data_IF_967379304844
#
_entry.id   IF_967379304844
#
_cell.length_a   1.000
_cell.length_b   1.000
_cell.length_c   1.000
_cell.angle_alpha   90.00
_cell.angle_beta   90.00
_cell.angle_gamma   90.00
#
_symmetry.space_group_name_H-M   'P 1'
#
loop_
_entity.id
_entity.type
_entity.pdbx_description
1 polymer ?
#
# COMPACT_ATOMS: atom_id res chain seq x y z
N UNK A 1 -17.36 -18.08 -58.35
CA UNK A 1 -16.70 -17.68 -58.11
C UNK A 1 -17.24 -16.59 -57.01
N UNK A 2 -16.04 -16.80 -55.30
CA UNK A 2 -14.87 -16.08 -54.72
C UNK A 2 -15.74 -14.82 -54.87
N UNK A 3 -15.27 -14.51 -53.22
CA UNK A 3 -14.66 -15.15 -52.58
C UNK A 3 -14.91 -14.20 -50.52
N UNK A 4 -14.79 -14.62 -49.38
CA UNK A 4 -15.13 -14.25 -48.66
C UNK A 4 -13.90 -13.55 -48.38
N UNK A 5 -14.04 -12.00 -47.52
CA UNK A 5 -12.83 -11.63 -46.83
C UNK A 5 -12.16 -12.15 -45.55
N UNK A 6 -11.31 -12.23 -45.23
CA UNK A 6 -10.39 -13.17 -44.66
C UNK A 6 -10.28 -12.46 -43.13
N UNK A 7 -10.60 -13.51 -42.46
CA UNK A 7 -10.00 -13.14 -40.95
C UNK A 7 -8.23 -12.79 -40.85
N UNK A 8 -8.17 -11.19 -39.95
CA UNK A 8 -7.07 -11.07 -39.44
C UNK A 8 -6.78 -11.97 -38.13
N UNK A 9 -6.02 -12.47 -38.09
CA UNK A 9 -5.43 -13.31 -36.74
C UNK A 9 -4.52 -11.74 -36.01
N UNK A 10 -5.37 -11.29 -34.69
CA UNK A 10 -4.45 -10.92 -33.97
C UNK A 10 -3.39 -11.44 -33.49
N UNK A 11 -2.06 -11.34 -33.29
CA UNK A 11 -1.30 -11.96 -32.68
C UNK A 11 -0.40 -11.62 -31.23
N UNK A 12 -1.58 -10.62 -30.53
CA UNK A 12 -1.20 -10.59 -29.07
C UNK A 12 -2.35 -10.77 -28.18
N UNK A 13 -2.48 -12.41 -28.42
CA UNK A 13 -3.15 -13.21 -27.17
C UNK A 13 -2.40 -13.75 -26.18
N UNK A 14 -1.36 -13.16 -25.99
CA UNK A 14 -0.70 -13.11 -24.25
C UNK A 14 -1.84 -13.70 -23.22
N UNK A 15 -1.65 -14.63 -22.45
CA UNK A 15 -2.53 -14.53 -21.12
C UNK A 15 -1.98 -13.46 -20.49
N UNK A 16 -3.25 -12.81 -20.09
CA UNK A 16 -3.16 -11.22 -19.19
C UNK A 16 -3.45 -13.02 -17.99
N UNK A 17 -2.22 -13.18 -17.37
CA UNK A 17 -2.26 -13.83 -16.16
C UNK A 17 -2.97 -12.50 -15.55
N UNK A 18 -3.92 -12.43 -14.84
CA UNK A 18 -4.87 -11.98 -14.09
C UNK A 18 -4.21 -12.29 -12.59
N UNK A 19 -3.20 -11.51 -12.07
CA UNK A 19 -3.17 -11.83 -11.07
C UNK A 19 -4.33 -11.83 -9.87
N UNK A 20 -5.12 -12.89 -9.78
CA UNK A 20 -6.50 -12.39 -8.54
C UNK A 20 -5.68 -12.51 -7.66
N UNK A 21 -5.07 -11.21 -6.99
CA UNK A 21 -4.46 -11.13 -5.98
C UNK A 21 -5.93 -11.07 -5.15
N UNK A 22 -6.19 -12.26 -4.17
CA UNK A 22 -7.33 -12.24 -3.59
C UNK A 22 -6.81 -11.18 -2.22
N UNK A 23 -7.17 -10.44 -2.04
CA UNK A 23 -7.40 -9.07 -1.32
C UNK A 23 -8.15 -9.81 -0.06
N UNK A 24 -7.08 -9.88 0.99
CA UNK A 24 -7.58 -10.23 2.47
C UNK A 24 -7.71 -8.67 3.08
N UNK A 25 -9.11 -8.19 3.75
CA UNK A 25 -9.33 -7.66 4.19
C UNK A 25 -9.72 -7.81 5.64
N UNK A 26 -9.11 -7.00 6.71
CA UNK A 26 -8.69 -6.97 7.59
C UNK A 26 -9.12 -5.79 8.78
N UNK A 27 -9.85 -5.79 9.54
CA UNK A 27 -10.22 -4.45 10.68
C UNK A 27 -8.94 -3.83 11.18
N UNK A 28 -7.72 -5.10 11.76
CA UNK A 28 -6.49 -4.66 12.67
C UNK A 28 -5.56 -5.74 11.90
N UNK A 29 -4.32 -4.86 12.26
CA UNK A 29 -3.01 -5.73 11.81
C UNK A 29 -2.53 -5.88 13.66
N UNK A 30 -2.44 -7.16 13.32
CA UNK A 30 -1.76 -7.71 14.97
C UNK A 30 -0.32 -7.04 14.47
N UNK A 31 0.13 -6.48 16.20
CA UNK A 31 1.65 -6.30 16.34
C UNK A 31 2.74 -7.15 15.48
N UNK A 32 2.08 -8.48 15.77
CA UNK A 32 3.43 -9.80 15.47
C UNK A 32 3.13 -10.10 14.30
N UNK A 33 2.32 -9.17 13.22
CA UNK A 33 2.51 -9.41 12.10
C UNK A 33 4.02 -9.54 11.00
N UNK A 34 4.22 -10.28 11.01
CA UNK A 34 6.11 -10.07 10.44
C UNK A 34 6.08 -10.68 9.00
N UNK A 35 5.03 -11.11 8.35
CA UNK A 35 4.98 -11.69 6.85
C UNK A 35 3.89 -10.92 5.56
N UNK A 36 4.14 -10.80 4.76
CA UNK A 36 3.42 -10.57 3.42
C UNK A 36 3.22 -8.84 3.55
N UNK A 37 2.82 -8.84 2.17
CA UNK A 37 2.18 -7.18 2.01
C UNK A 37 0.90 -6.24 2.30
N UNK A 38 1.18 -5.20 3.14
CA UNK A 38 -0.31 -5.25 3.37
C UNK A 38 -0.23 -3.46 3.42
N UNK A 39 -1.85 -3.66 2.56
CA UNK A 39 -1.63 -1.61 2.15
C UNK A 39 -2.96 -1.17 3.15
N UNK A 40 -2.63 -0.36 4.34
CA UNK A 40 -3.33 0.76 4.93
C UNK A 40 -3.63 1.45 4.26
N UNK A 41 -4.47 1.82 3.99
CA UNK A 41 -5.84 3.43 3.61
C UNK A 41 -5.85 4.14 5.21
N UNK A 42 -5.61 5.67 4.78
CA UNK A 42 -5.26 6.41 6.09
C UNK A 42 -6.43 8.01 5.41
N UNK A 43 -6.96 8.25 5.94
CA UNK A 43 -7.99 9.57 5.53
C UNK A 43 -7.26 10.23 4.95
N UNK A 44 -5.69 10.55 4.54
CA UNK A 44 -4.84 11.31 3.88
C UNK A 44 -3.79 10.80 3.13
N UNK A 45 -3.65 9.22 3.24
CA UNK A 45 -2.60 8.77 2.58
C UNK A 45 -2.78 7.04 2.85
N UNK A 46 -1.70 6.71 1.60
CA UNK A 46 -2.01 5.09 1.45
C UNK A 46 -0.33 4.42 2.02
N UNK A 47 -0.47 3.85 2.93
CA UNK A 47 0.81 2.97 3.10
C UNK A 47 0.95 1.85 2.50
N UNK A 48 1.91 1.41 2.00
CA UNK A 48 2.60 -0.02 1.57
C UNK A 48 3.37 -0.60 3.03
N UNK A 49 3.11 -1.69 3.45
CA UNK A 49 3.53 -2.16 4.39
C UNK A 49 4.15 -3.64 3.83
N UNK A 50 5.24 -3.43 3.46
CA UNK A 50 5.96 -4.64 3.16
C UNK A 50 6.88 -5.57 4.39
N UNK A 51 6.22 -6.59 4.87
CA UNK A 51 7.27 -7.33 5.90
C UNK A 51 8.06 -8.24 5.22
N UNK A 52 7.90 -9.19 4.40
CA UNK A 52 8.93 -9.17 3.82
C UNK A 52 10.25 -8.54 3.63
N UNK A 53 10.79 -7.81 3.18
CA UNK A 53 11.60 -6.64 2.64
C UNK A 53 11.62 -5.75 4.22
N UNK A 54 10.47 -5.42 5.08
CA UNK A 54 10.32 -4.53 6.03
C UNK A 54 11.08 -3.08 5.98
N UNK A 55 9.96 -3.00 4.99
CA UNK A 55 9.79 -1.50 4.41
C UNK A 55 8.40 -0.95 4.56
N UNK A 56 8.65 0.55 4.70
CA UNK A 56 7.03 1.25 4.64
C UNK A 56 6.86 2.20 3.90
N UNK A 57 5.92 1.97 2.84
CA UNK A 57 6.43 2.70 2.00
C UNK A 57 4.94 3.73 1.93
N UNK A 58 5.09 5.42 1.85
CA UNK A 58 3.72 6.36 1.79
C UNK A 58 3.35 6.71 0.65
N UNK A 59 2.41 6.66 -0.12
CA UNK A 59 1.72 6.63 -1.25
C UNK A 59 0.40 7.92 -0.88
N UNK A 60 1.55 9.52 -0.57
CA UNK A 60 -0.13 10.49 -0.23
C UNK A 60 -1.63 10.44 -1.95
N UNK A 61 -2.33 10.99 -1.60
CA UNK A 61 -3.58 10.92 -2.03
C UNK A 61 -4.06 9.47 -3.54
N UNK A 62 -3.17 8.59 -2.95
CA UNK A 62 -4.09 7.50 -3.52
C UNK A 62 -4.53 6.45 -3.15
N UNK A 63 -5.69 6.51 -2.84
CA UNK A 63 -6.76 5.50 -2.08
C UNK A 63 -7.77 6.63 -1.66
N UNK A 64 -7.22 7.55 -1.17
CA UNK A 64 -7.93 8.56 0.05
C UNK A 64 -9.09 9.03 -1.26
N UNK A 65 -10.51 8.66 -0.13
CA UNK A 65 -11.58 9.19 -0.77
C UNK A 65 -11.88 10.81 -1.01
N UNK A 66 -12.47 11.62 -1.83
CA UNK A 66 -12.21 12.80 -2.47
C UNK A 66 -12.25 14.06 -1.28
N UNK A 67 -12.12 13.89 -0.01
CA UNK A 67 -12.99 15.05 0.95
C UNK A 67 -11.46 15.67 0.81
N UNK A 68 -11.68 17.10 0.10
CA UNK A 68 -11.21 17.77 -0.14
C UNK A 68 -10.87 18.68 0.84
N UNK A 69 -10.56 18.34 2.44
CA UNK A 69 -11.02 19.13 3.39
C UNK A 69 -9.49 19.46 4.20
N UNK A 70 -8.21 18.32 3.52
CA UNK A 70 -6.95 18.26 4.14
C UNK A 70 -5.93 18.68 2.82
N UNK A 71 -5.32 18.97 2.94
CA UNK A 71 -4.50 20.13 2.11
C UNK A 71 -2.91 18.21 2.03
N UNK A 72 -3.52 18.04 0.95
CA UNK A 72 -2.38 16.65 0.89
C UNK A 72 -0.89 17.36 0.63
N UNK A 73 -0.54 17.52 1.54
CA UNK A 73 1.49 17.93 1.65
C UNK A 73 1.70 16.98 0.78
N UNK A 74 2.33 17.23 -0.33
CA UNK A 74 3.43 16.66 -0.99
C UNK A 74 4.43 16.71 -0.14
N UNK A 75 5.51 15.64 0.47
CA UNK A 75 6.08 15.76 1.21
C UNK A 75 7.03 15.12 0.22
N UNK A 76 8.52 16.05 0.65
CA UNK A 76 9.68 15.78 -0.45
C UNK A 76 10.05 14.17 -0.61
N UNK A 77 9.77 13.56 0.71
CA UNK A 77 10.18 11.73 0.96
C UNK A 77 9.26 11.03 0.48
N UNK A 78 7.69 11.37 -0.10
CA UNK A 78 6.76 10.59 -0.64
C UNK A 78 7.51 9.66 -1.52
N UNK A 79 7.67 8.61 -1.91
CA UNK A 79 7.96 7.43 -2.21
C UNK A 79 9.64 6.90 -1.91
N UNK A 80 9.87 7.18 -0.89
CA UNK A 80 11.59 6.51 -0.02
C UNK A 80 10.58 5.30 0.72
N UNK A 81 11.22 4.33 0.55
CA UNK A 81 11.19 3.32 1.21
C UNK A 81 12.07 3.69 3.01
N UNK A 82 11.20 3.78 4.00
CA UNK A 82 11.36 4.03 5.21
C UNK A 82 11.39 2.39 5.68
N UNK A 83 12.29 2.21 6.22
CA UNK A 83 12.92 0.94 7.60
C UNK A 83 12.00 0.43 8.13
N UNK A 84 11.11 0.09 8.60
CA UNK A 84 9.65 -0.69 9.22
C UNK A 84 10.58 -1.44 10.26
N UNK A 85 9.90 -1.26 11.59
CA UNK A 85 10.21 -2.26 12.54
C UNK A 85 9.34 -3.17 12.61
N UNK A 86 8.74 -2.75 12.65
CA UNK A 86 7.25 -3.42 13.20
C UNK A 86 5.81 -2.29 13.56
N UNK A 87 4.82 -2.73 13.80
CA UNK A 87 3.06 -2.08 13.97
C UNK A 87 3.16 -2.17 15.34
N UNK A 88 2.67 -0.96 16.09
CA UNK A 88 2.70 -0.97 17.16
C UNK A 88 0.78 -0.42 17.43
N UNK A 89 0.15 -0.33 17.01
CA UNK A 89 -0.94 -0.37 16.35
C UNK A 89 -1.53 0.32 15.44
N UNK A 90 -2.48 -0.48 14.48
CA UNK A 90 -2.98 -0.54 13.38
C UNK A 90 -4.45 -1.13 13.13
N UNK A 91 -5.32 -0.01 13.07
CA UNK A 91 -6.89 -0.85 13.39
C UNK A 91 -7.93 0.28 12.82
N UNK A 92 -9.02 0.23 12.05
CA UNK A 92 -9.80 1.10 10.95
C UNK A 92 -10.04 1.56 11.83
N UNK A 93 -10.77 2.92 11.48
CA UNK A 93 -11.20 3.72 12.68
C UNK A 93 -10.28 4.93 13.36
N UNK A 94 -9.03 4.00 13.74
CA UNK A 94 -7.64 4.76 14.50
C UNK A 94 -6.82 5.14 13.82
N UNK A 95 -5.87 6.21 14.82
CA UNK A 95 -4.60 6.62 14.28
C UNK A 95 -3.93 5.51 13.93
N UNK A 96 -2.75 5.02 13.01
CA UNK A 96 -1.87 3.77 12.66
C UNK A 96 -0.90 4.37 13.21
N UNK A 97 -0.10 3.84 14.39
CA UNK A 97 1.27 3.97 14.51
C UNK A 97 2.72 2.68 14.11
N UNK A 98 3.00 3.18 13.67
CA UNK A 98 4.42 2.46 13.00
C UNK A 98 5.53 2.85 13.81
N UNK A 99 6.31 1.65 14.03
CA UNK A 99 7.71 1.98 14.54
C UNK A 99 8.79 1.57 13.02
N UNK A 100 9.58 2.93 12.94
CA UNK A 100 10.46 2.83 11.87
C UNK A 100 11.68 3.73 12.55
N UNK A 101 12.81 3.18 11.14
CA UNK A 101 14.17 3.79 11.33
C UNK A 101 14.40 4.79 10.63
N UNK A 102 14.68 6.09 11.48
CA UNK A 102 15.41 7.09 10.26
C UNK A 102 16.17 6.75 9.27
N UNK A 103 15.74 6.83 7.90
CA UNK A 103 16.55 6.84 6.80
C UNK A 103 17.76 7.70 6.82
N UNK A 104 17.97 8.98 6.95
CA UNK A 104 19.14 9.60 7.29
C UNK A 104 20.19 9.35 8.75
N UNK A 105 19.47 8.48 9.61
CA UNK A 105 20.23 7.89 10.87
C UNK A 105 19.72 6.59 11.75
N UNK A 106 20.35 4.92 11.04
CA UNK A 106 20.00 3.79 11.43
C UNK A 106 19.72 3.75 12.77
N UNK A 107 20.90 4.54 13.67
CA UNK A 107 20.67 4.47 14.92
C UNK A 107 19.60 4.77 15.97
N UNK A 108 18.63 5.90 15.09
CA UNK A 108 17.17 6.95 15.51
C UNK A 108 16.09 5.98 15.46
N UNK A 109 15.39 5.30 16.44
CA UNK A 109 14.19 4.58 16.04
C UNK A 109 13.10 5.77 16.54
N UNK A 110 12.34 5.85 15.51
CA UNK A 110 10.86 6.73 15.64
C UNK A 110 9.70 5.74 15.47
N UNK A 111 8.35 6.83 16.30
CA UNK A 111 6.90 6.54 15.74
C UNK A 111 6.55 7.21 14.58
N UNK A 112 5.62 6.55 13.81
CA UNK A 112 4.53 7.27 12.96
C UNK A 112 3.30 6.75 13.53
N UNK A 113 2.97 8.53 13.33
CA UNK A 113 1.17 8.05 13.83
C UNK A 113 0.65 9.25 12.71
N UNK A 114 -0.58 8.00 12.09
CA UNK A 114 -0.85 8.63 10.98
C UNK A 114 -2.62 9.18 11.48
N UNK A 115 -2.79 9.67 10.53
CA UNK A 115 -4.48 10.00 10.34
C UNK A 115 -5.37 8.59 10.57
N UNK A 116 -6.56 8.95 11.07
CA UNK A 116 -7.33 6.79 11.22
C UNK A 116 -7.17 6.31 9.89
N UNK A 117 -7.27 5.36 10.27
CA UNK A 117 -6.96 4.33 9.32
C UNK A 117 -8.27 3.94 8.34
N UNK A 118 -8.81 4.12 7.19
CA UNK A 118 -10.25 3.90 6.72
C UNK A 118 -9.97 2.13 6.28
N UNK A 119 -8.93 1.35 6.14
CA UNK A 119 -9.01 -0.10 5.40
C UNK A 119 -7.66 -0.34 5.35
N UNK A 120 -7.95 -1.72 5.29
CA UNK A 120 -6.28 -2.89 5.78
C UNK A 120 -6.57 -3.72 4.35
N UNK A 121 -5.92 -3.98 4.04
CA UNK A 121 -5.82 -4.69 2.52
C UNK A 121 -4.74 -5.63 2.80
N UNK A 122 -4.25 -6.87 3.10
CA UNK A 122 -3.53 -8.02 1.84
C UNK A 122 -3.33 -7.91 1.14
N UNK A 123 -1.90 -7.77 0.25
CA UNK A 123 -2.23 -8.10 -1.24
C UNK A 123 -1.64 -9.50 -1.50
N UNK A 124 -0.37 -10.37 -0.52
CA UNK A 124 -0.23 -11.43 -0.52
C UNK A 124 0.46 -12.10 0.35
#
# INVERSE_FOLDING_TARGET
MSGRPARRSDPFAGPAAGYSYAVAHADQLEPDTTEGVWTVVTRTSTYLLDFDEMTLLRAPGVGSSDDESWAISQLRRDSEDIPLLGVKSCRVGESAQFWVRATDDPDVRTWRITTPVVSIERIS
#
